data_IF_918361600124
#
_entry.id   IF_918361600124
#
_cell.length_a   1.000
_cell.length_b   1.000
_cell.length_c   1.000
_cell.angle_alpha   90.00
_cell.angle_beta   90.00
_cell.angle_gamma   90.00
#
_symmetry.space_group_name_H-M   'P 1'
#
loop_
_entity.id
_entity.type
_entity.pdbx_description
1 polymer ?
#
# COMPACT_ATOMS: atom_id res chain seq x y z
N UNK A 1 -24.48 3.27 -2.09
CA UNK A 1 -24.98 2.90 -0.40
C UNK A 1 -23.84 4.10 0.44
N UNK A 2 -24.88 4.74 0.88
CA UNK A 2 -24.07 5.78 1.95
C UNK A 2 -24.12 4.84 3.30
N UNK A 3 -22.42 5.04 4.01
CA UNK A 3 -22.64 4.44 5.21
C UNK A 3 -21.37 4.73 5.73
N UNK A 4 -22.05 5.46 7.06
CA UNK A 4 -20.55 6.12 8.06
C UNK A 4 -19.81 4.89 8.66
N UNK A 5 -18.14 4.07 8.08
CA UNK A 5 -17.39 3.31 8.93
C UNK A 5 -17.17 3.28 10.34
N UNK A 6 -17.56 4.68 11.07
CA UNK A 6 -16.88 4.78 12.71
C UNK A 6 -18.09 4.22 13.34
N UNK A 7 -19.50 4.23 12.47
CA UNK A 7 -20.55 2.93 13.49
C UNK A 7 -20.13 1.69 13.45
N UNK A 8 -19.34 0.92 12.72
CA UNK A 8 -18.73 -0.41 12.61
C UNK A 8 -18.09 -0.75 13.81
N UNK A 9 -18.29 -1.80 14.19
CA UNK A 9 -17.35 -2.45 15.72
C UNK A 9 -16.63 -3.39 15.02
N UNK A 10 -15.06 -2.13 15.08
CA UNK A 10 -13.90 -3.05 14.66
C UNK A 10 -13.39 -3.81 15.18
N UNK A 11 -12.67 -4.95 15.23
CA UNK A 11 -11.94 -5.76 15.64
C UNK A 11 -10.63 -5.60 15.38
N UNK A 12 -9.94 -5.07 14.22
CA UNK A 12 -8.92 -4.89 13.85
C UNK A 12 -7.94 -5.44 12.48
N UNK A 13 -6.90 -5.03 12.30
CA UNK A 13 -6.51 -5.56 10.76
C UNK A 13 -5.53 -6.32 11.21
N UNK A 14 -5.56 -7.84 10.45
CA UNK A 14 -4.20 -8.60 10.96
C UNK A 14 -2.65 -8.30 10.46
N UNK A 15 -3.25 -7.39 9.45
CA UNK A 15 -1.68 -6.53 8.74
C UNK A 15 -1.50 -5.37 8.83
N UNK A 16 -0.97 -4.22 8.79
CA UNK A 16 -0.57 -2.87 8.25
C UNK A 16 0.66 -2.47 7.63
N UNK A 17 0.34 -1.62 6.38
CA UNK A 17 1.69 -1.57 5.63
C UNK A 17 2.64 -0.43 6.64
N UNK A 18 2.47 0.11 7.52
CA UNK A 18 3.09 0.84 8.57
C UNK A 18 3.91 -0.04 8.87
N UNK A 19 3.65 -1.46 9.14
CA UNK A 19 4.67 -2.56 9.85
C UNK A 19 5.34 -3.31 8.37
N UNK A 20 4.29 -3.64 7.74
CA UNK A 20 5.51 -4.09 5.93
C UNK A 20 5.15 -2.93 5.52
N UNK A 21 5.45 -2.94 4.04
CA UNK A 21 5.48 -1.92 3.35
C UNK A 21 5.16 -1.82 1.82
N UNK A 22 4.23 -0.80 0.87
CA UNK A 22 3.83 -0.80 -0.16
C UNK A 22 5.30 -0.54 -0.89
N UNK A 23 5.67 -1.06 -1.74
CA UNK A 23 6.87 -0.79 -2.84
C UNK A 23 6.72 -0.53 -4.11
N UNK A 24 7.42 0.61 -4.43
CA UNK A 24 7.82 1.10 -5.84
C UNK A 24 8.37 -0.33 -6.19
N UNK A 25 8.62 -0.91 -7.39
CA UNK A 25 9.58 -2.22 -8.04
C UNK A 25 9.49 -1.71 -9.55
N UNK A 26 10.78 -2.04 -9.78
CA UNK A 26 11.11 -1.83 -11.09
C UNK A 26 12.12 -3.10 -11.50
N UNK A 27 11.86 -3.73 -12.98
CA UNK A 27 13.77 -4.71 -13.39
C UNK A 27 14.70 -3.60 -13.33
N UNK A 28 15.47 -4.58 -13.08
CA UNK A 28 16.84 -3.42 -13.08
C UNK A 28 17.67 -3.41 -14.50
N UNK A 29 16.72 -3.98 -15.73
CA UNK A 29 17.46 -3.52 -16.53
C UNK A 29 15.75 -2.60 -17.41
N UNK A 30 15.41 -1.94 -16.92
CA UNK A 30 14.71 -0.52 -17.08
C UNK A 30 15.34 0.38 -17.18
N UNK A 31 14.84 1.57 -18.30
CA UNK A 31 15.67 2.43 -18.69
C UNK A 31 15.83 3.62 -17.30
N UNK A 32 15.21 3.59 -16.29
CA UNK A 32 14.78 4.54 -15.02
C UNK A 32 15.87 3.49 -14.08
N UNK A 33 16.99 4.09 -13.77
CA UNK A 33 17.06 3.54 -12.55
C UNK A 33 17.43 4.06 -10.93
N UNK A 34 17.02 4.90 -10.87
CA UNK A 34 16.58 5.81 -9.56
C UNK A 34 15.34 6.81 -9.75
N UNK A 35 14.97 7.52 -8.39
CA UNK A 35 14.58 8.48 -8.47
C UNK A 35 14.56 9.76 -9.24
N UNK A 36 15.98 10.11 -9.13
CA UNK A 36 16.63 11.20 -9.67
C UNK A 36 16.33 10.83 -11.43
N UNK A 37 15.90 9.90 -11.91
CA UNK A 37 16.06 9.55 -13.28
C UNK A 37 14.43 9.40 -13.61
N UNK A 38 13.74 8.95 -12.87
CA UNK A 38 12.12 9.18 -12.88
C UNK A 38 11.83 10.35 -12.82
N UNK A 39 12.44 11.11 -12.28
CA UNK A 39 12.34 13.10 -12.34
C UNK A 39 13.05 13.55 -13.47
N UNK A 40 13.77 13.09 -14.61
CA UNK A 40 14.58 13.94 -15.45
C UNK A 40 13.85 14.58 -16.66
N UNK A 41 13.45 15.93 -16.58
CA UNK A 41 12.92 16.39 -17.61
C UNK A 41 13.45 15.72 -19.12
N UNK A 42 12.19 15.43 -19.63
CA UNK A 42 12.15 14.43 -20.98
C UNK A 42 12.98 13.40 -20.70
N UNK A 43 13.30 12.87 -19.77
CA UNK A 43 13.71 11.34 -19.60
C UNK A 43 12.57 10.42 -19.91
N UNK A 44 12.70 8.93 -19.83
CA UNK A 44 11.55 7.87 -20.92
C UNK A 44 10.43 8.05 -19.10
N UNK A 45 9.17 7.67 -19.72
CA UNK A 45 9.05 7.42 -18.50
C UNK A 45 8.59 6.04 -17.80
N UNK A 46 8.24 5.61 -16.47
CA UNK A 46 8.43 4.30 -15.79
C UNK A 46 7.06 3.64 -16.66
N UNK A 47 6.95 2.57 -17.16
CA UNK A 47 6.24 1.70 -18.04
C UNK A 47 5.50 0.88 -16.74
N UNK A 48 4.59 1.16 -15.90
CA UNK A 48 4.10 0.56 -14.38
C UNK A 48 3.04 0.08 -14.88
N UNK A 49 2.66 -1.53 -14.74
CA UNK A 49 1.11 -2.40 -14.85
C UNK A 49 0.04 -2.20 -13.65
N UNK A 50 -0.95 -1.66 -14.08
CA UNK A 50 -2.03 -1.54 -12.89
C UNK A 50 -3.41 -2.78 -13.47
N UNK A 51 -3.63 -3.25 -12.27
CA UNK A 51 -5.06 -4.13 -12.46
C UNK A 51 -6.48 -3.70 -12.63
N UNK A 52 -6.81 -2.84 -12.09
CA UNK A 52 -8.15 -2.33 -12.24
C UNK A 52 -8.33 -0.81 -11.33
N UNK A 53 -8.83 0.11 -12.18
CA UNK A 53 -9.24 1.52 -11.46
C UNK A 53 -9.90 1.19 -9.94
N UNK A 54 -8.83 2.22 -9.18
CA UNK A 54 -9.22 1.97 -7.66
C UNK A 54 -8.70 0.76 -6.96
N UNK A 55 -7.35 0.35 -7.36
CA UNK A 55 -6.86 -0.48 -6.76
C UNK A 55 -5.41 -0.15 -6.78
N UNK A 56 -4.77 -0.66 -5.69
CA UNK A 56 -3.64 0.06 -5.08
C UNK A 56 -2.46 0.02 -6.07
N UNK A 57 -2.42 -1.00 -7.26
CA UNK A 57 -1.95 -0.61 -8.46
C UNK A 57 -2.03 0.57 -9.48
N UNK A 58 -3.20 0.64 -9.27
CA UNK A 58 -3.72 1.89 -10.14
C UNK A 58 -3.09 3.49 -9.22
N UNK A 59 -3.87 3.08 -8.08
CA UNK A 59 -3.86 4.51 -7.23
C UNK A 59 -2.24 5.11 -6.75
N UNK A 60 -1.63 4.15 -6.74
CA UNK A 60 -0.47 4.59 -5.89
C UNK A 60 0.54 5.42 -7.01
N UNK A 61 0.97 4.28 -8.20
CA UNK A 61 1.12 5.14 -9.31
C UNK A 61 1.11 6.65 -9.85
N UNK A 62 -0.71 6.58 -9.95
CA UNK A 62 -1.34 7.92 -10.02
C UNK A 62 -0.46 8.94 -8.89
N UNK A 63 -0.38 8.90 -7.39
CA UNK A 63 -0.08 9.63 -6.79
C UNK A 63 1.21 9.46 -6.64
N UNK A 64 2.30 9.07 -7.40
CA UNK A 64 3.63 9.25 -7.26
C UNK A 64 3.74 9.90 -8.26
N UNK A 65 2.87 10.07 -9.60
CA UNK A 65 3.56 11.15 -10.37
C UNK A 65 2.92 12.28 -10.16
N UNK A 66 1.75 12.55 -10.00
CA UNK A 66 0.96 13.84 -9.92
C UNK A 66 1.95 14.92 -7.86
N UNK A 67 2.12 13.70 -7.32
CA UNK A 67 2.57 14.13 -5.99
C UNK A 67 4.44 14.23 -5.81
N UNK A 68 5.03 13.47 -6.31
CA UNK A 68 6.00 13.39 -6.44
C UNK A 68 6.90 13.85 -8.03
N UNK A 69 5.85 14.40 -8.90
CA UNK A 69 7.05 14.20 -10.20
C UNK A 69 7.45 13.24 -10.71
N UNK A 70 7.22 12.08 -10.82
CA UNK A 70 7.45 11.00 -11.01
C UNK A 70 6.82 10.70 -12.65
N UNK A 71 7.61 10.67 -13.68
CA UNK A 71 7.35 10.31 -14.64
C UNK A 71 7.26 8.56 -14.85
N UNK A 72 5.61 8.44 -15.08
CA UNK A 72 4.67 7.17 -14.50
C UNK A 72 4.06 7.07 -15.87
N UNK A 73 3.95 6.43 -16.67
CA UNK A 73 2.97 5.43 -17.84
C UNK A 73 2.31 4.40 -17.42
N UNK A 74 1.59 4.61 -16.72
CA UNK A 74 0.22 3.58 -16.42
C UNK A 74 -0.48 2.54 -17.64
N UNK A 75 -0.42 1.17 -17.37
CA UNK A 75 -0.58 0.28 -18.31
C UNK A 75 -1.78 -0.49 -17.39
N UNK A 76 -2.97 -0.01 -17.68
CA UNK A 76 -3.70 -0.47 -16.91
C UNK A 76 -4.74 -1.97 -17.85
N UNK A 77 -6.12 -2.68 -16.99
CA UNK A 77 -6.28 -3.83 -17.98
C UNK A 77 -5.64 -5.42 -17.41
N UNK A 78 -4.71 -5.58 -16.69
CA UNK A 78 -4.18 -6.65 -16.24
C UNK A 78 -5.06 -7.28 -15.10
N UNK A 79 -5.51 -8.80 -15.52
CA UNK A 79 -7.02 -8.96 -14.23
C UNK A 79 -6.85 -9.30 -13.47
N UNK A 80 -5.39 -9.58 -12.83
CA UNK A 80 -5.08 -9.81 -11.42
C UNK A 80 -3.92 -9.69 -10.76
N UNK A 81 -3.34 -9.86 -9.67
CA UNK A 81 -1.96 -9.45 -9.45
C UNK A 81 -1.03 -10.67 -10.30
N UNK A 82 -1.31 -11.78 -10.21
CA UNK A 82 -0.86 -13.00 -10.96
C UNK A 82 -0.63 -12.75 -12.16
N UNK A 83 -0.88 -11.96 -13.39
CA UNK A 83 -0.85 -12.06 -14.60
C UNK A 83 0.18 -10.52 -14.84
N UNK A 84 -0.26 -9.94 -13.93
CA UNK A 84 0.84 -8.59 -13.68
C UNK A 84 1.96 -9.00 -13.52
N UNK A 85 2.50 -9.81 -12.72
CA UNK A 85 3.77 -10.51 -11.83
C UNK A 85 4.31 -10.76 -13.47
N UNK A 86 3.76 -12.01 -13.93
CA UNK A 86 3.83 -12.31 -15.17
C UNK A 86 3.87 -11.54 -16.28
N UNK A 87 3.81 -10.27 -16.28
CA UNK A 87 3.27 -9.81 -17.39
C UNK A 87 5.04 -8.65 -17.20
N UNK A 88 5.71 -8.48 -15.94
CA UNK A 88 6.48 -8.38 -15.34
C UNK A 88 7.59 -8.81 -16.12
N UNK A 89 7.89 -10.53 -15.41
CA UNK A 89 8.84 -11.48 -16.07
C UNK A 89 8.86 -11.08 -17.48
N UNK A 90 7.36 -11.41 -17.98
CA UNK A 90 7.69 -11.32 -19.67
C UNK A 90 8.51 -9.82 -20.61
N UNK A 91 8.36 -9.02 -19.22
CA UNK A 91 8.86 -7.66 -20.00
C UNK A 91 7.53 -6.70 -20.90
N UNK A 92 6.86 -7.29 -20.88
CA UNK A 92 5.99 -6.18 -21.29
C UNK A 92 5.70 -4.87 -20.56
N UNK A 93 5.89 -4.92 -19.25
CA UNK A 93 5.62 -3.90 -18.30
C UNK A 93 7.15 -3.53 -17.74
N UNK A 94 7.66 -2.56 -17.09
CA UNK A 94 8.62 -2.28 -16.73
C UNK A 94 8.95 -2.40 -14.84
N UNK A 95 7.25 -2.49 -14.46
CA UNK A 95 7.00 -2.54 -12.62
C UNK A 95 5.97 -2.30 -12.44
N UNK A 96 6.10 -2.49 -11.03
CA UNK A 96 4.45 -2.23 -10.48
C UNK A 96 4.43 -1.68 -9.02
N UNK A 97 3.78 -0.70 -8.35
CA UNK A 97 3.75 -0.98 -7.14
C UNK A 97 2.79 -2.29 -6.35
N UNK A 98 3.48 -2.79 -5.38
CA UNK A 98 3.19 -3.80 -4.94
C UNK A 98 3.38 -3.81 -3.40
N UNK A 99 2.33 -4.38 -2.72
CA UNK A 99 2.43 -5.10 -1.22
C UNK A 99 4.02 -6.06 -0.87
N UNK A 100 4.57 -5.91 -0.18
CA UNK A 100 5.54 -6.91 -0.01
C UNK A 100 5.31 -8.37 0.37
N UNK A 101 4.62 -8.11 1.61
CA UNK A 101 3.92 -9.59 1.94
C UNK A 101 3.09 -10.32 0.11
N UNK A 102 2.65 -9.76 -0.39
CA UNK A 102 2.25 -9.93 -1.89
C UNK A 102 3.87 -10.71 -2.53
N UNK A 103 4.74 -10.08 -2.64
CA UNK A 103 6.00 -10.22 -3.13
C UNK A 103 6.39 -11.40 -2.63
N UNK A 104 7.02 -11.33 -1.49
CA UNK A 104 7.68 -12.77 -0.43
C UNK A 104 7.00 -14.00 -0.87
N UNK A 105 5.01 -14.10 -0.75
CA UNK A 105 4.52 -15.32 -1.42
C UNK A 105 4.61 -15.59 -2.64
N UNK A 106 4.15 -14.79 -3.72
CA UNK A 106 3.63 -15.03 -4.97
C UNK A 106 5.06 -15.17 -5.98
N UNK A 107 6.24 -13.90 -5.52
CA UNK A 107 7.44 -13.99 -6.11
C UNK A 107 8.61 -13.40 -5.64
N UNK A 108 8.84 -14.64 -4.54
CA UNK A 108 10.52 -14.33 -3.49
C UNK A 108 11.13 -13.88 -4.36
N UNK A 109 11.76 -14.66 -5.35
CA UNK A 109 12.51 -14.18 -6.42
C UNK A 109 13.30 -12.77 -6.71
N UNK A 110 12.32 -12.18 -6.56
CA UNK A 110 12.55 -10.25 -6.61
C UNK A 110 13.25 -10.28 -5.76
N UNK A 111 13.22 -10.64 -4.21
CA UNK A 111 13.53 -10.05 -3.34
C UNK A 111 15.05 -10.97 -2.69
N UNK A 112 15.60 -11.83 -3.75
CA UNK A 112 16.50 -12.58 -3.65
C UNK A 112 17.99 -11.59 -3.69
N UNK A 113 19.55 -11.57 -3.66
CA UNK A 113 20.40 -10.82 -3.65
C UNK A 113 20.87 -10.89 -5.22
N UNK A 114 20.46 -11.71 -5.68
CA UNK A 114 20.73 -11.42 -7.61
C UNK A 114 19.48 -11.20 -8.35
N UNK A 115 18.29 -11.00 -7.73
CA UNK A 115 17.02 -10.65 -8.03
C UNK A 115 17.18 -10.05 -9.17
N UNK A 116 16.21 -9.93 -10.18
CA UNK A 116 15.96 -8.82 -11.34
C UNK A 116 15.85 -8.02 -11.61
N UNK A 117 14.83 -7.51 -10.25
CA UNK A 117 14.06 -6.31 -9.84
C UNK A 117 14.63 -5.38 -8.62
N UNK A 118 14.48 -4.00 -8.47
CA UNK A 118 14.98 -3.17 -7.61
C UNK A 118 13.63 -2.67 -7.29
N UNK A 119 13.76 -1.85 -5.68
CA UNK A 119 13.23 -1.49 -4.96
C UNK A 119 13.19 0.45 -4.87
N UNK A 120 12.61 1.30 -5.58
CA UNK A 120 12.94 2.65 -5.31
C UNK A 120 11.97 3.68 -4.63
N UNK A 121 11.56 2.75 -3.88
CA UNK A 121 10.38 3.61 -3.44
C UNK A 121 9.63 3.08 -2.05
N UNK A 122 9.52 2.96 -0.84
CA UNK A 122 8.27 2.89 0.01
C UNK A 122 6.79 3.76 0.02
N UNK A 123 5.87 3.44 0.29
CA UNK A 123 4.32 3.74 0.37
C UNK A 123 4.13 3.52 1.16
N UNK A 124 3.23 4.24 2.13
CA UNK A 124 2.23 3.11 3.15
C UNK A 124 2.77 3.45 4.62
N UNK A 125 3.45 3.75 4.82
CA UNK A 125 4.86 4.11 6.05
C UNK A 125 5.63 5.60 6.29
N UNK A 126 5.59 5.86 7.46
CA UNK A 126 6.19 7.02 7.72
C UNK A 126 8.13 6.95 7.70
N UNK A 127 8.32 5.84 8.34
CA UNK A 127 9.72 5.66 8.36
C UNK A 127 10.16 3.93 6.97
N UNK A 128 11.33 4.55 7.20
CA UNK A 128 11.89 3.20 6.18
C UNK A 128 11.94 1.96 7.09
N UNK A 129 11.52 0.96 6.16
CA UNK A 129 11.92 -0.35 6.57
C UNK A 129 13.40 -0.70 6.90
N UNK A 130 13.70 -1.54 7.65
CA UNK A 130 15.07 -1.90 7.95
C UNK A 130 15.77 -2.57 7.12
N UNK A 131 15.29 -3.59 6.51
CA UNK A 131 15.35 -4.67 4.94
C UNK A 131 15.44 -3.33 3.36
N UNK A 132 14.77 -2.43 3.57
CA UNK A 132 15.14 -1.56 2.56
C UNK A 132 15.41 0.07 3.32
N UNK A 133 16.57 -0.02 3.87
CA UNK A 133 16.84 1.56 4.44
C UNK A 133 17.47 2.29 4.18
N UNK A 134 18.20 1.68 2.50
CA UNK A 134 18.38 2.80 1.19
C UNK A 134 17.20 3.39 0.49
N UNK A 135 15.93 2.58 0.54
CA UNK A 135 14.84 2.99 0.24
C UNK A 135 14.50 4.57 0.42
N UNK A 136 14.00 5.57 -0.32
CA UNK A 136 12.99 6.54 0.72
C UNK A 136 11.21 6.34 0.59
N UNK A 137 11.13 6.80 1.21
CA UNK A 137 9.59 6.78 1.79
C UNK A 137 9.18 7.76 0.69
N UNK A 138 7.62 7.61 0.43
CA UNK A 138 7.25 8.59 -0.18
C UNK A 138 7.23 9.60 0.49
N UNK A 139 6.93 10.13 2.06
CA UNK A 139 6.41 11.26 2.63
C UNK A 139 8.28 12.48 2.75
N UNK A 140 9.71 11.31 2.21
CA UNK A 140 10.49 11.68 2.72
C UNK A 140 10.93 12.24 1.23
N UNK A 141 10.15 12.07 -0.07
CA UNK A 141 10.16 12.56 -1.50
C UNK A 141 9.66 13.66 -1.69
N UNK A 142 8.18 13.94 -0.70
CA UNK A 142 7.88 15.40 -0.64
C UNK A 142 8.26 16.69 -1.29
N UNK A 143 8.00 17.25 -2.36
CA UNK A 143 8.60 18.48 -2.89
C UNK A 143 8.24 19.69 -1.48
N UNK A 144 6.96 19.72 -0.78
CA UNK A 144 7.00 20.42 0.37
C UNK A 144 5.66 19.83 1.28
N UNK A 145 5.10 20.41 2.31
CA UNK A 145 4.71 20.05 3.25
C UNK A 145 3.01 19.83 3.02
N UNK A 146 2.77 20.53 1.59
CA UNK A 146 1.30 19.82 1.18
C UNK A 146 0.98 19.22 0.43
N UNK A 147 2.11 18.73 -0.35
CA UNK A 147 2.26 16.79 -1.11
C UNK A 147 2.37 15.92 -0.07
N UNK A 148 3.13 16.17 0.85
CA UNK A 148 3.08 15.64 2.34
C UNK A 148 1.83 15.07 2.71
N UNK A 149 1.18 16.21 3.16
CA UNK A 149 -0.15 16.13 4.01
C UNK A 149 -1.19 15.31 2.75
N UNK A 150 -1.00 15.26 1.60
CA UNK A 150 -1.47 14.55 0.63
C UNK A 150 -1.52 12.80 1.05
N UNK A 151 0.14 12.40 0.59
CA UNK A 151 0.40 11.31 0.77
C UNK A 151 0.22 10.95 2.19
N UNK A 152 0.52 11.39 3.25
CA UNK A 152 -0.20 10.85 4.63
C UNK A 152 -1.79 10.63 4.70
N UNK A 153 -2.52 11.25 4.04
CA UNK A 153 -3.94 11.22 3.71
C UNK A 153 -4.45 9.96 3.26
N UNK A 154 -3.14 9.57 2.35
CA UNK A 154 -3.48 8.75 0.99
C UNK A 154 -3.31 7.15 1.68
N UNK A 155 -2.02 7.41 2.72
CA UNK A 155 -1.69 6.44 3.08
C UNK A 155 -2.93 5.92 4.45
N UNK A 156 -3.48 6.73 5.36
CA UNK A 156 -4.48 6.71 6.09
C UNK A 156 -4.60 4.80 5.70
N UNK A 157 -5.75 4.36 5.28
CA UNK A 157 -5.75 3.57 4.36
C UNK A 157 -5.23 2.37 4.32
N UNK A 158 -3.81 2.50 4.27
CA UNK A 158 -2.96 1.35 4.19
C UNK A 158 -2.66 0.83 5.28
N UNK A 159 -2.79 1.39 6.74
CA UNK A 159 -2.85 0.97 8.07
C UNK A 159 -4.00 -0.61 8.18
N UNK A 160 -5.13 -0.64 7.58
CA UNK A 160 -6.06 -1.53 7.54
C UNK A 160 -5.72 -2.31 6.44
N UNK A 161 -4.76 -2.68 5.92
CA UNK A 161 -4.59 -3.81 4.65
C UNK A 161 -5.14 -5.01 5.11
N UNK A 162 -5.96 -5.91 6.44
CA UNK A 162 -6.53 -7.15 6.45
C UNK A 162 -7.58 -6.43 7.23
N UNK A 163 -8.53 -5.72 7.12
CA UNK A 163 -9.86 -5.03 8.56
C UNK A 163 -10.89 -6.38 8.71
N UNK A 164 -10.83 -6.35 9.72
CA UNK A 164 -12.13 -6.99 10.13
C UNK A 164 -12.99 -5.89 11.24
N UNK A 165 -14.24 -5.82 10.67
CA UNK A 165 -15.27 -5.39 11.83
C UNK A 165 -16.68 -6.41 11.21
N UNK A 166 -17.25 -5.97 12.40
CA UNK A 166 -18.35 -6.41 12.86
C UNK A 166 -19.57 -5.32 12.39
N UNK A 167 -21.33 -6.06 12.18
CA UNK A 167 -21.84 -4.59 11.90
C UNK A 167 -21.82 -3.52 13.54
N UNK A 168 -22.62 -2.61 13.24
CA UNK A 168 -22.96 -1.56 14.09
C UNK A 168 -23.79 -1.94 15.19
N UNK A 169 -23.71 -1.62 16.30
CA UNK A 169 -24.87 -1.46 17.46
C UNK A 169 -24.67 -3.30 17.71
N UNK A 170 -23.21 -3.65 17.83
CA UNK A 170 -23.25 -4.80 18.75
C UNK A 170 -23.03 -4.72 20.11
N UNK A 171 -23.88 -5.68 20.95
CA UNK A 171 -23.95 -5.51 22.31
C UNK A 171 -22.36 -5.45 22.57
N UNK A 172 -22.08 -4.35 23.65
CA UNK A 172 -20.87 -4.16 24.22
C UNK A 172 -19.87 -5.15 25.21
N UNK A 173 -20.66 -6.31 25.40
CA UNK A 173 -19.67 -7.24 25.83
C UNK A 173 -19.37 -8.58 24.88
N UNK A 174 -20.37 -8.27 23.49
CA UNK A 174 -20.23 -9.44 22.40
C UNK A 174 -18.68 -8.16 21.49
N UNK A 175 -18.82 -6.95 21.42
CA UNK A 175 -17.62 -6.28 20.97
C UNK A 175 -16.56 -6.72 21.73
N UNK A 176 -16.73 -6.25 22.47
CA UNK A 176 -14.91 -6.63 23.70
C UNK A 176 -14.85 -8.01 23.46
N UNK A 177 -15.66 -9.46 23.45
CA UNK A 177 -15.12 -10.80 23.43
C UNK A 177 -14.74 -10.97 21.57
N UNK A 178 -15.42 -10.14 20.87
CA UNK A 178 -14.79 -10.24 19.25
C UNK A 178 -13.29 -10.30 19.17
N UNK A 179 -13.22 -8.73 19.80
CA UNK A 179 -11.82 -7.61 19.78
C UNK A 179 -10.78 -8.89 20.62
N UNK A 180 -10.94 -9.43 21.70
CA UNK A 180 -10.58 -9.50 23.18
C UNK A 180 -9.52 -10.94 21.60
N UNK A 181 -10.57 -11.92 20.73
CA UNK A 181 -10.30 -13.06 20.49
C UNK A 181 -9.70 -12.63 19.25
N UNK A 182 -9.78 -11.83 18.30
CA UNK A 182 -9.07 -11.31 17.53
C UNK A 182 -7.65 -10.58 17.50
N UNK A 183 -7.29 -10.47 19.09
CA UNK A 183 -6.07 -9.92 19.25
C UNK A 183 -5.55 -11.10 19.61
N UNK A 184 -5.97 -12.04 20.02
CA UNK A 184 -5.67 -13.50 20.88
C UNK A 184 -4.98 -14.38 19.48
N UNK A 185 -5.51 -14.53 19.06
CA UNK A 185 -5.78 -15.45 17.77
C UNK A 185 -4.15 -15.29 16.85
N UNK A 186 -3.60 -13.80 16.87
CA UNK A 186 -2.58 -12.99 16.77
C UNK A 186 -1.58 -13.48 17.25
N UNK A 187 -1.73 -14.33 18.47
CA UNK A 187 -0.73 -14.77 19.46
C UNK A 187 -0.54 -16.02 19.04
N UNK A 188 -1.39 -16.86 18.50
CA UNK A 188 -1.39 -17.95 18.67
C UNK A 188 -0.47 -19.06 18.01
N UNK A 189 0.23 -19.90 18.84
CA UNK A 189 1.13 -20.21 17.83
C UNK A 189 1.12 -21.09 16.59
N UNK A 190 -0.32 -21.90 16.44
CA UNK A 190 -0.50 -22.72 15.50
C UNK A 190 -1.25 -21.48 13.98
N UNK A 191 -1.44 -20.51 14.46
CA UNK A 191 -2.07 -19.57 13.42
C UNK A 191 -0.33 -19.04 12.87
N UNK A 192 0.64 -18.03 13.85
CA UNK A 192 1.56 -17.85 13.49
C UNK A 192 2.58 -18.66 12.58
N UNK A 193 2.28 -20.15 13.01
CA UNK A 193 3.26 -21.14 12.21
C UNK A 193 2.85 -21.56 10.82
N UNK A 194 1.40 -21.28 10.51
CA UNK A 194 0.80 -21.34 9.25
C UNK A 194 0.90 -20.10 8.51
N UNK A 195 0.61 -19.33 9.07
CA UNK A 195 1.26 -17.56 8.53
C UNK A 195 2.43 -17.73 7.88
N UNK A 196 3.35 -18.11 8.77
CA UNK A 196 5.12 -18.05 8.04
C UNK A 196 5.12 -18.91 7.09
N UNK A 197 4.48 -20.09 6.87
CA UNK A 197 4.67 -21.09 5.92
C UNK A 197 3.77 -20.36 4.49
N UNK A 198 2.79 -19.75 4.96
CA UNK A 198 2.34 -18.78 3.80
C UNK A 198 2.93 -17.88 3.15
N UNK A 199 4.09 -16.96 3.96
CA UNK A 199 4.67 -15.52 3.84
C UNK A 199 3.85 -14.83 3.83
N UNK A 200 2.63 -14.81 4.81
CA UNK A 200 1.62 -13.79 5.03
C UNK A 200 2.07 -13.16 6.19
N UNK A 201 2.25 -11.93 6.02
CA UNK A 201 2.58 -10.72 7.20
C UNK A 201 1.71 -10.91 8.55
N UNK A 202 2.12 -10.91 9.45
CA UNK A 202 1.34 -10.85 10.49
C UNK A 202 1.60 -9.41 11.59
N UNK A 203 1.19 -8.17 11.19
CA UNK A 203 1.45 -7.34 11.92
C UNK A 203 -0.35 -6.93 12.66
N UNK A 204 -0.43 -7.38 13.55
CA UNK A 204 -2.03 -6.64 13.87
C UNK A 204 -2.54 -5.65 14.69
N UNK A 205 -3.04 -4.64 14.07
CA UNK A 205 -3.19 -3.47 15.09
C UNK A 205 -5.37 -4.03 15.41
N UNK A 206 -5.46 -3.23 16.68
CA UNK A 206 -6.28 -3.54 17.26
C UNK A 206 -7.53 -2.47 16.79
N UNK A 207 -9.06 -2.79 17.11
CA UNK A 207 -10.28 -1.89 16.71
C UNK A 207 -9.85 -0.53 16.88
N UNK A 208 -9.56 -0.15 18.36
CA UNK A 208 -9.25 0.85 18.71
C UNK A 208 -8.44 2.07 17.46
N UNK A 209 -7.39 0.97 17.22
CA UNK A 209 -6.50 1.89 16.55
C UNK A 209 -6.76 2.06 15.01
N UNK A 210 -7.74 1.23 14.75
CA UNK A 210 -8.63 1.28 13.11
C UNK A 210 -9.67 2.13 13.22
N UNK A 211 -9.96 2.08 13.89
CA UNK A 211 -11.17 3.70 14.18
C UNK A 211 -10.26 4.37 14.43
N UNK A 212 -9.20 4.89 15.31
CA UNK A 212 -8.52 6.51 15.05
C UNK A 212 -8.02 6.53 13.63
N UNK A 213 -7.33 5.33 13.29
CA UNK A 213 -7.42 6.00 11.71
C UNK A 213 -8.43 6.61 10.43
N UNK A 214 -9.31 5.63 11.03
CA UNK A 214 -10.50 6.17 10.15
C UNK A 214 -11.17 7.38 10.68
N UNK A 215 -11.17 8.05 11.79
CA UNK A 215 -11.59 9.17 12.25
C UNK A 215 -10.28 10.10 11.72
N UNK A 216 -9.35 10.07 11.92
CA UNK A 216 -8.07 10.59 11.24
C UNK A 216 -8.61 11.20 9.85
N UNK A 217 -9.33 10.06 8.83
CA UNK A 217 -9.42 10.46 7.60
C UNK A 217 -10.99 11.50 7.30
N UNK A 218 -11.40 10.95 7.90
CA UNK A 218 -12.98 11.77 8.07
C UNK A 218 -12.73 12.81 9.07
N UNK A 219 -11.77 13.30 9.80
CA UNK A 219 -11.38 14.95 10.17
C UNK A 219 -10.82 15.61 9.59
N UNK A 220 -9.95 14.83 8.82
CA UNK A 220 -8.77 15.62 8.00
C UNK A 220 -9.63 16.75 7.19
N UNK A 221 -8.69 17.78 6.80
CA UNK A 221 -9.84 19.37 5.74
C UNK A 221 -9.98 18.48 4.40
N UNK A 222 -11.67 19.20 4.53
CA UNK A 222 -12.25 18.72 3.12
C UNK A 222 -11.46 18.83 1.87
N UNK A 223 -10.81 20.22 1.72
CA UNK A 223 -9.79 20.52 0.48
C UNK A 223 -9.16 19.41 0.19
N UNK A 224 -8.33 19.01 1.35
CA UNK A 224 -7.70 17.92 0.99
C UNK A 224 -8.13 16.27 0.45
N UNK A 225 -9.17 16.30 1.06
CA UNK A 225 -10.10 15.08 0.83
C UNK A 225 -10.71 15.07 -0.84
N UNK A 226 -11.09 16.47 -1.33
CA UNK A 226 -11.44 17.16 -2.01
C UNK A 226 -10.48 16.68 -3.34
N UNK A 227 -9.06 17.70 -3.31
CA UNK A 227 -8.06 17.13 -4.23
C UNK A 227 -7.47 15.70 -4.58
N UNK A 228 -6.98 14.84 -2.79
CA UNK A 228 -7.51 13.80 -3.39
C UNK A 228 -7.81 12.90 -4.44
N UNK A 229 -8.94 13.01 -4.21
CA UNK A 229 -10.35 12.75 -4.58
C UNK A 229 -10.18 13.00 -6.43
N UNK A 230 -10.06 14.35 -6.68
CA UNK A 230 -9.51 14.90 -7.96
C UNK A 230 -8.56 13.90 -8.85
N UNK A 231 -7.24 14.05 -7.23
CA UNK A 231 -6.38 13.01 -8.14
C UNK A 231 -6.15 11.79 -8.53
N UNK A 232 -6.98 11.45 -7.93
CA UNK A 232 -7.18 9.59 -8.25
C UNK A 232 -8.20 9.71 -9.27
N UNK A 233 -9.30 10.68 -9.79
CA UNK A 233 -10.43 10.59 -10.95
C UNK A 233 -9.90 11.56 -12.40
N UNK A 234 -8.48 11.83 -12.24
CA UNK A 234 -7.75 12.52 -13.45
C UNK A 234 -7.05 11.34 -14.20
N UNK A 235 -7.32 10.47 -14.50
CA UNK A 235 -6.66 9.13 -14.95
C UNK A 235 -6.58 9.42 -16.96
N UNK A 236 -4.86 9.53 -17.16
CA UNK A 236 -4.66 10.27 -18.09
C UNK A 236 -3.89 9.08 -18.42
#
# INVERSE_FOLDING_TARGET
MHFDPRKFTWLGSSSSYANDAYLLMLRKDAPVQSIADARRPGGPPMMLGGTAEGSTSDDVPILLRELLGLHIKLINGYRDSGVLFLAIDQKEVEGRTVGLSSVRSAHGHWLAPDSPMRVLLQFGRATRLPEFSDVPTARELAPDDHARALIELAELPYLLSRPFAAPPDLPPARAKALQDAFLAVHKDPDYLADAEKLKVDVSPIGGDAALQAIDKLVKSPPELRAELRRLLAERQ
#
